data_IF_724689437283
#
_entry.id   IF_724689437283
#
_cell.length_a   1.000
_cell.length_b   1.000
_cell.length_c   1.000
_cell.angle_alpha   90.00
_cell.angle_beta   90.00
_cell.angle_gamma   90.00
#
_symmetry.space_group_name_H-M   'P 1'
#
loop_
_entity.id
_entity.type
_entity.pdbx_description
1 polymer ?
#
# COMPACT_ATOMS: atom_id res chain seq x y z
N UNK A 1 0.76 -1.79 -27.01
CA UNK A 1 0.90 -0.37 -26.81
C UNK A 1 0.36 0.24 -25.13
N UNK A 2 -0.70 0.73 -25.40
CA UNK A 2 -1.92 0.84 -24.37
C UNK A 2 -1.53 0.64 -22.63
N UNK A 3 -1.19 -1.06 -22.91
CA UNK A 3 -1.00 -1.23 -21.66
C UNK A 3 0.25 -1.14 -20.68
N UNK A 4 1.37 -0.56 -21.47
CA UNK A 4 3.48 -0.41 -21.28
C UNK A 4 3.40 1.03 -20.52
N UNK A 5 2.15 1.90 -21.20
CA UNK A 5 2.11 3.56 -21.00
C UNK A 5 1.65 3.47 -19.47
N UNK A 6 0.21 2.42 -19.33
CA UNK A 6 -0.30 2.59 -18.14
C UNK A 6 0.47 2.07 -16.73
N UNK A 7 1.77 0.96 -17.42
CA UNK A 7 2.47 0.21 -16.49
C UNK A 7 3.68 1.66 -15.67
N UNK A 8 3.96 2.67 -16.68
CA UNK A 8 4.93 3.19 -16.37
C UNK A 8 4.03 4.50 -15.56
N UNK A 9 3.30 4.68 -16.02
CA UNK A 9 2.49 6.08 -15.04
C UNK A 9 1.96 5.34 -13.62
N UNK A 10 1.58 4.01 -13.27
CA UNK A 10 1.03 3.67 -12.19
C UNK A 10 2.54 3.55 -11.22
N UNK A 11 3.83 2.92 -11.37
CA UNK A 11 4.67 2.87 -11.70
C UNK A 11 5.47 4.23 -10.93
N UNK A 12 4.98 5.83 -11.66
CA UNK A 12 5.59 6.93 -11.63
C UNK A 12 4.77 7.43 -10.32
N UNK A 13 3.66 6.77 -10.16
CA UNK A 13 2.59 8.08 -9.19
C UNK A 13 3.32 6.79 -7.94
N UNK A 14 2.90 5.88 -7.36
CA UNK A 14 3.92 5.19 -6.66
C UNK A 14 5.29 5.52 -6.36
N UNK A 15 5.88 5.74 -7.33
CA UNK A 15 7.73 6.36 -6.97
C UNK A 15 7.42 8.00 -6.74
N UNK A 16 6.31 9.00 -6.91
CA UNK A 16 6.01 10.56 -6.51
C UNK A 16 6.11 10.19 -5.29
N UNK A 17 4.70 9.31 -4.67
CA UNK A 17 4.66 9.55 -3.52
C UNK A 17 5.48 8.78 -2.42
N UNK A 18 5.77 7.96 -3.10
CA UNK A 18 7.57 7.58 -2.23
C UNK A 18 8.80 8.70 -1.73
N UNK A 19 8.53 9.34 -3.21
CA UNK A 19 9.80 10.73 -2.80
C UNK A 19 9.30 11.82 -1.97
N UNK A 20 7.88 11.54 -1.98
CA UNK A 20 7.32 12.73 -1.03
C UNK A 20 7.74 12.38 0.45
N UNK A 21 7.17 11.28 0.50
CA UNK A 21 7.73 10.75 2.06
C UNK A 21 9.32 10.90 2.51
N UNK A 22 9.94 10.02 1.28
CA UNK A 22 11.47 10.30 1.48
C UNK A 22 12.02 12.15 1.87
N UNK A 23 11.38 12.87 0.98
CA UNK A 23 11.79 14.31 0.84
C UNK A 23 11.26 14.76 2.60
N UNK A 24 10.27 14.31 3.03
CA UNK A 24 10.15 14.91 4.47
C UNK A 24 10.43 14.12 5.60
N UNK A 25 10.56 12.91 5.22
CA UNK A 25 11.45 12.20 6.16
C UNK A 25 12.84 11.07 5.99
N UNK A 26 13.70 12.20 5.37
CA UNK A 26 15.13 10.99 4.82
C UNK A 26 15.42 10.29 5.83
N UNK A 27 15.89 10.77 7.00
CA UNK A 27 16.96 9.59 7.66
C UNK A 27 15.87 9.11 8.78
N UNK A 28 14.75 9.67 9.49
CA UNK A 28 13.78 9.48 10.39
C UNK A 28 12.92 8.33 10.76
N UNK A 29 12.66 7.94 9.16
CA UNK A 29 11.80 6.80 9.11
C UNK A 29 12.39 5.80 8.04
N UNK A 30 11.89 4.59 8.25
CA UNK A 30 12.59 3.44 7.52
C UNK A 30 11.97 3.37 5.99
N UNK A 31 12.71 2.61 5.16
CA UNK A 31 11.97 2.63 3.99
C UNK A 31 10.81 1.88 4.09
N UNK A 32 10.07 0.50 4.90
CA UNK A 32 9.20 0.22 5.38
C UNK A 32 8.24 1.07 5.46
N UNK A 33 8.77 1.89 6.31
CA UNK A 33 7.35 2.88 6.97
C UNK A 33 6.44 3.93 5.52
N UNK A 34 7.82 4.24 4.89
CA UNK A 34 7.53 4.96 3.87
C UNK A 34 6.80 3.98 2.72
N UNK A 35 7.00 2.76 2.59
CA UNK A 35 6.01 1.96 1.90
C UNK A 35 4.51 1.43 2.18
N UNK A 36 4.83 1.59 3.67
CA UNK A 36 3.52 1.62 4.12
C UNK A 36 2.46 2.21 4.14
N UNK A 37 3.52 4.09 4.46
CA UNK A 37 2.63 5.03 3.94
C UNK A 37 2.03 4.90 2.78
N UNK A 38 2.83 4.75 1.53
CA UNK A 38 2.15 5.09 0.40
C UNK A 38 1.08 3.98 0.21
N UNK A 39 1.31 2.87 0.21
CA UNK A 39 0.36 1.35 -0.43
C UNK A 39 -1.05 1.67 1.00
N UNK A 40 -0.99 2.69 2.21
CA UNK A 40 -2.00 3.07 2.75
C UNK A 40 -2.84 3.88 2.04
N UNK A 41 -2.36 4.90 1.35
CA UNK A 41 -3.00 5.94 0.40
C UNK A 41 -3.48 4.92 -0.74
N UNK A 42 -2.92 4.52 -1.54
CA UNK A 42 -3.04 3.62 -2.56
C UNK A 42 -4.01 2.68 -2.64
N UNK A 43 -4.22 2.68 -1.96
CA UNK A 43 -5.02 0.99 -1.71
C UNK A 43 -6.01 1.39 -0.68
N UNK A 44 -6.63 2.24 0.05
CA UNK A 44 -7.67 3.30 0.07
C UNK A 44 -8.65 4.38 -1.33
N UNK A 45 -7.60 4.91 -2.15
CA UNK A 45 -8.33 5.36 -3.07
C UNK A 45 -8.52 4.19 -4.23
N UNK A 46 -7.85 3.31 -4.23
CA UNK A 46 -8.20 2.11 -4.85
C UNK A 46 -9.34 1.36 -4.86
N UNK A 47 -9.72 1.42 -3.25
CA UNK A 47 -11.02 1.00 -2.52
C UNK A 47 -12.04 1.99 -3.06
N UNK A 48 -12.37 3.29 -2.98
CA UNK A 48 -12.74 4.08 -3.13
C UNK A 48 -13.28 4.25 -4.24
N UNK A 49 -12.45 4.39 -5.66
CA UNK A 49 -12.43 4.26 -6.68
C UNK A 49 -12.84 2.96 -7.66
N UNK A 50 -13.14 1.98 -7.07
CA UNK A 50 -13.79 0.62 -6.97
C UNK A 50 -15.23 0.47 -6.73
N UNK A 51 -16.02 1.73 -5.70
CA UNK A 51 -17.08 1.92 -5.24
C UNK A 51 -17.38 0.99 -4.12
N UNK A 52 -16.41 0.78 -3.43
CA UNK A 52 -16.42 0.11 -2.24
C UNK A 52 -15.95 1.27 -0.94
N UNK A 53 -16.23 1.36 -0.04
CA UNK A 53 -16.36 2.11 1.26
C UNK A 53 -14.68 2.16 1.75
N UNK A 54 -14.11 3.29 1.37
CA UNK A 54 -12.92 3.62 2.15
C UNK A 54 -12.04 3.21 3.03
N UNK A 55 -11.12 2.92 3.48
CA UNK A 55 -10.29 2.82 4.72
C UNK A 55 -10.55 4.05 5.42
N UNK A 56 -10.88 3.17 6.81
CA UNK A 56 -11.27 3.65 8.09
C UNK A 56 -9.38 4.13 8.78
N UNK A 57 -9.13 5.43 8.14
CA UNK A 57 -8.13 5.47 8.87
C UNK A 57 -7.43 5.92 10.12
N UNK A 58 -7.80 4.48 11.34
CA UNK A 58 -7.79 4.98 12.67
C UNK A 58 -6.42 5.65 13.31
N UNK A 59 -6.30 6.54 13.10
CA UNK A 59 -5.02 7.32 12.96
C UNK A 59 -4.34 7.54 15.43
N UNK A 60 -4.18 6.02 15.36
CA UNK A 60 -3.60 6.05 16.97
C UNK A 60 -2.04 6.01 17.75
N UNK A 61 -1.65 6.72 18.18
CA UNK A 61 -0.27 6.90 18.64
C UNK A 61 -0.59 6.09 20.13
N UNK A 62 0.13 4.73 20.27
CA UNK A 62 0.48 4.18 21.57
C UNK A 62 2.01 4.33 22.09
N UNK A 63 2.15 4.03 23.14
CA UNK A 63 3.23 4.73 24.26
C UNK A 63 3.65 3.37 24.15
N UNK A 64 4.71 2.47 23.58
CA UNK A 64 5.03 0.84 23.40
C UNK A 64 6.04 0.95 24.52
N UNK A 65 6.73 -0.22 25.09
CA UNK A 65 7.75 -0.62 26.30
C UNK A 65 8.76 0.07 25.50
N UNK A 66 9.61 0.28 24.14
CA UNK A 66 10.08 1.13 23.98
C UNK A 66 10.01 1.74 22.13
N UNK A 67 9.39 3.06 22.56
CA UNK A 67 9.45 3.91 21.77
C UNK A 67 7.79 4.31 21.85
N UNK A 68 7.47 4.53 20.13
CA UNK A 68 5.93 4.89 19.96
C UNK A 68 5.78 4.14 18.84
N UNK A 69 4.00 3.23 18.60
CA UNK A 69 3.43 2.56 17.69
C UNK A 69 2.52 3.85 16.86
N UNK A 70 2.23 3.86 15.93
CA UNK A 70 0.88 4.50 15.12
C UNK A 70 0.33 3.50 14.62
N UNK A 71 -0.67 3.02 14.99
CA UNK A 71 -2.09 2.20 14.42
C UNK A 71 -2.22 3.37 12.82
N UNK A 72 -2.59 2.92 11.78
CA UNK A 72 -3.50 3.56 10.60
C UNK A 72 -4.13 2.25 9.93
N UNK A 73 -5.23 2.62 9.98
CA UNK A 73 -6.39 1.25 9.84
C UNK A 73 -5.82 0.37 9.58
N UNK A 74 -5.35 -0.84 8.70
CA UNK A 74 -5.18 -2.16 8.99
C UNK A 74 -3.16 -1.88 9.29
N UNK A 75 -3.12 -1.16 9.12
CA UNK A 75 -1.16 -1.19 9.18
C UNK A 75 -0.68 -0.61 10.37
N UNK A 76 0.43 -1.15 11.18
CA UNK A 76 0.87 -1.00 12.27
C UNK A 76 2.24 0.06 11.81
N UNK A 77 2.73 1.06 12.21
CA UNK A 77 4.05 1.33 12.17
C UNK A 77 5.16 2.05 13.60
N UNK A 78 6.10 0.97 13.89
CA UNK A 78 6.74 1.09 15.10
C UNK A 78 8.15 1.90 14.44
N UNK A 79 8.13 2.99 16.01
CA UNK A 79 9.37 3.71 15.86
C UNK A 79 9.81 4.16 17.24
N UNK A 80 10.82 3.99 17.27
CA UNK A 80 11.89 4.09 18.50
C UNK A 80 12.07 5.73 18.66
N UNK A 81 11.71 6.48 18.06
CA UNK A 81 11.89 7.81 17.85
C UNK A 81 10.75 8.75 18.66
N UNK A 82 10.92 9.65 18.70
CA UNK A 82 10.36 11.21 19.11
C UNK A 82 8.73 10.88 18.67
N UNK A 83 7.29 10.77 19.52
CA UNK A 83 6.18 10.83 19.40
C UNK A 83 5.55 12.37 18.17
N UNK A 84 6.90 13.03 18.31
CA UNK A 84 6.86 14.35 17.28
C UNK A 84 6.45 13.54 15.85
N UNK A 85 7.42 12.62 15.72
CA UNK A 85 7.85 11.99 14.43
C UNK A 85 6.37 11.24 13.90
N UNK A 86 5.62 10.71 14.76
CA UNK A 86 4.46 10.16 14.60
C UNK A 86 3.13 10.89 14.20
N UNK A 87 3.12 12.25 14.98
CA UNK A 87 2.37 13.15 14.63
C UNK A 87 2.75 13.95 13.39
N UNK A 88 3.79 13.99 13.11
CA UNK A 88 3.93 14.43 11.48
C UNK A 88 3.54 13.46 10.42
N UNK A 89 4.09 12.54 10.99
CA UNK A 89 3.61 11.16 10.02
C UNK A 89 2.49 11.35 9.00
N UNK A 90 1.42 11.20 10.67
CA UNK A 90 -0.48 11.57 10.44
C UNK A 90 -0.58 13.04 9.70
N UNK A 91 0.03 13.72 9.89
CA UNK A 91 -0.06 14.78 9.14
C UNK A 91 0.30 15.45 7.63
N UNK A 92 0.88 14.22 7.26
CA UNK A 92 1.76 14.41 5.69
C UNK A 92 0.65 12.99 5.17
N UNK A 93 0.62 12.30 5.49
CA UNK A 93 -0.06 11.11 5.10
C UNK A 93 -1.77 11.37 5.02
N UNK A 94 -2.53 12.49 5.86
CA UNK A 94 -3.47 13.02 5.77
C UNK A 94 -3.69 14.23 4.95
N UNK A 95 -2.58 15.36 4.45
CA UNK A 95 -2.89 15.92 3.64
C UNK A 95 -2.26 15.65 1.94
N UNK A 96 -1.22 14.81 2.12
CA UNK A 96 -1.06 13.87 0.78
C UNK A 96 -2.29 12.97 0.41
N UNK A 97 -2.95 11.86 1.44
CA UNK A 97 -4.27 11.37 1.25
C UNK A 97 -4.96 12.14 0.29
N UNK A 98 -5.46 13.46 0.99
CA UNK A 98 -6.50 14.80 0.59
C UNK A 98 -6.10 15.04 -0.64
N UNK A 99 -4.72 15.40 -0.75
CA UNK A 99 -4.51 16.29 -2.22
C UNK A 99 -4.60 14.89 -3.19
N UNK A 100 -4.45 13.83 -3.36
CA UNK A 100 -4.42 12.56 -4.47
C UNK A 100 -5.85 12.08 -4.57
N UNK A 101 -6.98 11.95 -3.29
CA UNK A 101 -8.13 12.16 -3.94
C UNK A 101 -8.84 12.52 -4.35
N UNK A 102 -8.64 14.16 -4.36
CA UNK A 102 -9.42 15.14 -5.37
C UNK A 102 -8.70 15.12 -6.77
N UNK A 103 -7.63 14.33 -7.44
CA UNK A 103 -6.93 14.42 -8.52
C UNK A 103 -7.26 13.00 -9.20
N UNK A 104 -8.54 13.40 -9.99
CA UNK A 104 -9.11 12.42 -11.21
C UNK A 104 -8.49 11.44 -11.68
N UNK A 105 -6.38 12.20 -12.31
CA UNK A 105 -5.99 11.14 -13.02
C UNK A 105 -4.99 10.31 -12.57
N UNK A 106 -5.22 10.01 -10.68
CA UNK A 106 -4.50 9.65 -9.79
C UNK A 106 -5.77 8.08 -9.59
N UNK A 107 -6.87 8.59 -9.40
CA UNK A 107 -7.92 7.52 -9.56
C UNK A 107 -7.68 6.87 -10.60
N UNK A 108 -7.27 7.03 -12.01
CA UNK A 108 -7.60 6.76 -13.40
C UNK A 108 -6.24 5.78 -13.18
N UNK A 109 -4.87 6.12 -12.69
CA UNK A 109 -3.81 5.49 -12.54
C UNK A 109 -3.39 4.10 -11.41
N UNK A 110 -4.85 4.58 -10.48
CA UNK A 110 -4.64 3.51 -9.60
C UNK A 110 -5.86 1.89 -10.07
N UNK A 111 -6.79 2.70 -11.05
CA UNK A 111 -7.59 1.40 -11.74
C UNK A 111 -6.10 0.77 -12.61
N UNK A 112 -5.61 1.38 -12.74
CA UNK A 112 -4.50 0.68 -14.27
C UNK A 112 -3.89 0.04 -12.72
N UNK A 113 -2.82 0.17 -12.00
CA UNK A 113 -2.22 -0.82 -11.18
C UNK A 113 -2.74 -1.59 -11.00
N UNK A 114 -4.72 -1.77 -11.00
CA UNK A 114 -4.79 -3.26 -10.37
C UNK A 114 -5.26 -4.23 -11.37
N UNK A 115 -5.20 -3.67 -12.43
CA UNK A 115 -4.94 -4.42 -13.98
C UNK A 115 -4.26 -5.16 -14.02
N UNK A 116 -2.86 -3.96 -13.69
CA UNK A 116 -1.21 -5.05 -13.87
C UNK A 116 -1.07 -5.90 -12.79
N UNK A 117 -1.64 -5.57 -11.76
CA UNK A 117 -1.33 -7.02 -10.81
C UNK A 117 -2.19 -8.00 -10.94
N UNK A 118 -3.20 -8.18 -11.59
CA UNK A 118 -4.15 -8.84 -12.22
C UNK A 118 -3.45 -9.97 -12.74
N UNK A 119 -2.81 -9.24 -14.26
CA UNK A 119 -2.38 -9.84 -14.87
C UNK A 119 -0.76 -10.38 -14.82
N UNK A 120 -0.03 -9.32 -13.89
CA UNK A 120 0.83 -10.80 -13.13
C UNK A 120 0.72 -11.27 -12.50
N UNK A 121 -0.58 -11.77 -11.94
CA UNK A 121 -0.68 -12.52 -10.91
C UNK A 121 -1.12 -14.11 -11.89
N UNK A 122 -2.03 -13.66 -13.04
CA UNK A 122 -2.29 -14.54 -14.15
C UNK A 122 -0.98 -14.95 -14.91
N UNK A 123 -0.08 -14.27 -15.08
CA UNK A 123 0.94 -14.32 -16.09
C UNK A 123 1.63 -15.50 -15.12
N UNK A 124 2.07 -15.24 -13.42
CA UNK A 124 2.95 -15.94 -12.86
C UNK A 124 2.00 -17.54 -12.61
N UNK A 125 0.92 -17.52 -12.85
CA UNK A 125 -0.30 -18.71 -12.78
C UNK A 125 -0.20 -19.60 -14.11
N UNK A 126 -0.40 -18.94 -15.28
CA UNK A 126 0.23 -19.28 -16.35
C UNK A 126 1.96 -20.26 -16.35
N UNK A 127 2.44 -19.79 -15.87
CA UNK A 127 4.12 -19.88 -15.87
C UNK A 127 4.24 -21.27 -15.00
N UNK A 128 3.18 -21.26 -13.63
CA UNK A 128 3.38 -22.64 -12.78
C UNK A 128 3.24 -24.46 -13.98
N UNK A 129 3.75 -25.14 -13.75
CA UNK A 129 3.63 -26.22 -14.42
C UNK A 129 2.07 -26.48 -14.26
N UNK A 130 1.21 -27.46 -14.62
CA UNK A 130 -0.12 -27.83 -14.36
C UNK A 130 -0.07 -29.07 -12.48
N UNK A 131 1.11 -29.33 -12.67
CA UNK A 131 1.66 -30.56 -11.16
C UNK A 131 1.71 -29.68 -9.72
N UNK A 132 2.13 -28.60 -10.22
CA UNK A 132 2.75 -27.54 -9.64
C UNK A 132 0.98 -26.79 -8.53
N UNK A 133 0.88 -26.14 -9.72
CA UNK A 133 -0.82 -25.42 -9.47
C UNK A 133 -1.83 -26.51 -8.56
N UNK A 134 -1.76 -27.74 -8.98
CA UNK A 134 -2.36 -28.93 -8.68
C UNK A 134 -2.01 -28.98 -6.99
N UNK A 135 -0.42 -29.05 -7.18
CA UNK A 135 -0.05 -29.06 -5.15
C UNK A 135 -0.46 -27.70 -4.55
N UNK A 136 -0.16 -26.73 -5.27
CA UNK A 136 -0.52 -25.24 -4.64
C UNK A 136 -2.40 -25.50 -3.66
N UNK A 137 -2.99 -25.33 -5.07
CA UNK A 137 -4.40 -25.60 -4.79
C UNK A 137 -4.59 -26.74 -3.66
N UNK A 138 -4.29 -28.21 -3.62
CA UNK A 138 -4.53 -29.10 -2.33
C UNK A 138 -3.56 -28.33 -1.50
N UNK A 139 -2.53 -27.53 -1.15
CA UNK A 139 -2.75 -27.06 0.03
C UNK A 139 -2.67 -26.11 0.44
N UNK A 140 -3.93 -25.07 -0.36
CA UNK A 140 -4.89 -24.48 0.28
C UNK A 140 -6.12 -25.35 0.63
N UNK A 141 -6.39 -26.28 0.77
CA UNK A 141 -7.45 -27.41 1.63
C UNK A 141 -6.59 -28.35 2.25
N UNK A 142 -6.90 -27.32 3.68
CA UNK A 142 -6.79 -28.67 5.11
C UNK A 142 -5.30 -29.35 5.71
N UNK A 143 -4.61 -28.91 6.09
CA UNK A 143 -3.98 -29.34 6.85
C UNK A 143 -4.72 -29.42 8.27
N UNK A 144 -6.04 -29.54 8.47
CA UNK A 144 -6.44 -30.04 9.25
C UNK A 144 -7.76 -30.68 9.29
N UNK A 145 -7.82 -32.21 8.83
CA UNK A 145 -8.25 -33.29 8.80
C UNK A 145 -7.37 -35.14 8.76
N UNK A 146 -7.11 -35.25 9.97
CA UNK A 146 -6.94 -36.61 9.84
C UNK A 146 -7.14 -37.62 8.99
#
# INVERSE_FOLDING_TARGET
MKYFIFLNAAIKARKAIYGIFDNAFPTQIPSSTKEILSDSILTDIDQQASGTSGIDFNYNITQEKVGWSLQLGAWHINTCGERLILELIIETHKALHQTLFYIDEIRALINVDKELKLKEIEFRQSLLPDDLLRKFIRNSHCELCS
#
